data_IF_580079408451
#
_entry.id   IF_580079408451
#
_cell.length_a   1.000
_cell.length_b   1.000
_cell.length_c   1.000
_cell.angle_alpha   90.00
_cell.angle_beta   90.00
_cell.angle_gamma   90.00
#
_symmetry.space_group_name_H-M   'P 1'
#
loop_
_entity.id
_entity.type
_entity.pdbx_description
1 polymer ?
#
# COMPACT_ATOMS: atom_id res chain seq x y z
N UNK A 1 -56.63 24.65 4.44
CA UNK A 1 -56.85 23.01 4.14
C UNK A 1 -55.78 22.51 2.85
N UNK A 2 -55.71 23.44 1.63
CA UNK A 2 -54.57 23.10 0.97
C UNK A 2 -53.03 22.98 1.46
N UNK A 3 -52.82 23.29 2.58
CA UNK A 3 -51.45 23.53 3.56
C UNK A 3 -51.24 21.75 3.94
N UNK A 4 -52.15 21.25 4.45
CA UNK A 4 -52.48 20.15 5.34
C UNK A 4 -52.11 19.10 4.05
N UNK A 5 -52.84 19.31 2.72
CA UNK A 5 -52.99 18.29 2.07
C UNK A 5 -51.46 18.32 1.42
N UNK A 6 -51.05 19.56 1.26
CA UNK A 6 -49.40 19.26 0.96
C UNK A 6 -48.32 18.38 1.60
N UNK A 7 -48.98 19.03 2.86
CA UNK A 7 -47.62 18.25 3.88
C UNK A 7 -48.17 16.56 3.45
N UNK A 8 -49.06 16.32 3.87
CA UNK A 8 -49.36 14.79 3.54
C UNK A 8 -49.47 14.20 2.43
N UNK A 9 -49.38 14.62 1.17
CA UNK A 9 -48.58 14.52 0.17
C UNK A 9 -46.64 14.25 0.18
N UNK A 10 -46.42 15.06 0.56
CA UNK A 10 -44.59 15.16 0.74
C UNK A 10 -44.04 13.99 1.64
N UNK A 11 -45.22 13.35 2.96
CA UNK A 11 -44.74 12.60 3.75
C UNK A 11 -45.44 11.11 3.13
N UNK A 12 -46.02 11.20 2.00
CA UNK A 12 -46.63 9.66 1.35
C UNK A 12 -44.91 9.41 0.23
N UNK A 13 -44.52 10.52 -0.27
CA UNK A 13 -43.79 10.09 -1.33
C UNK A 13 -42.16 10.13 -0.78
N UNK A 14 -42.29 9.93 0.55
CA UNK A 14 -40.97 9.77 1.60
C UNK A 14 -40.76 8.32 1.82
N UNK A 15 -42.15 7.49 1.41
CA UNK A 15 -41.88 6.06 1.86
C UNK A 15 -41.80 5.69 0.55
N UNK A 16 -41.65 6.13 -0.58
CA UNK A 16 -41.04 5.48 -1.66
C UNK A 16 -39.71 4.86 -1.52
N UNK A 17 -39.22 5.51 -0.97
CA UNK A 17 -37.18 5.78 -1.00
C UNK A 17 -37.23 4.50 -0.11
N UNK A 18 -36.90 3.62 -0.60
CA UNK A 18 -36.41 2.23 0.48
C UNK A 18 -35.34 1.44 -1.11
N UNK A 19 -34.15 2.15 0.22
CA UNK A 19 -32.73 1.52 -1.09
C UNK A 19 -32.77 0.57 -0.02
N UNK A 20 -32.90 -1.18 -1.28
CA UNK A 20 -32.53 -2.30 -0.76
C UNK A 20 -30.97 -2.50 -1.28
N UNK A 21 -29.97 -2.35 -0.82
CA UNK A 21 -28.78 -2.96 -1.30
C UNK A 21 -28.23 -4.42 -0.80
N UNK A 22 -29.02 -5.34 -1.54
CA UNK A 22 -28.97 -6.53 -1.41
C UNK A 22 -27.33 -7.32 -1.81
N UNK A 23 -26.29 -6.22 -2.01
CA UNK A 23 -25.52 -6.51 -2.75
C UNK A 23 -23.98 -7.01 -2.21
N UNK A 24 -23.82 -6.36 -1.00
CA UNK A 24 -23.17 -6.81 -0.34
C UNK A 24 -22.99 -8.57 1.04
N UNK A 25 -23.79 -8.79 0.77
CA UNK A 25 -24.32 -10.05 1.09
C UNK A 25 -23.84 -11.23 0.61
N UNK A 26 -23.46 -11.11 -0.31
CA UNK A 26 -22.28 -12.34 -1.34
C UNK A 26 -20.55 -11.92 -1.33
N UNK A 27 -20.28 -10.93 -1.23
CA UNK A 27 -18.76 -10.74 -1.23
C UNK A 27 -18.03 -11.35 -0.43
N UNK A 28 -18.35 -11.36 0.53
CA UNK A 28 -17.64 -11.55 1.85
C UNK A 28 -16.88 -13.04 1.72
N UNK A 29 -17.43 -14.14 1.17
CA UNK A 29 -17.56 -15.39 0.97
C UNK A 29 -16.39 -15.60 0.25
N UNK A 30 -15.92 -14.82 -0.58
CA UNK A 30 -14.90 -15.55 -1.95
C UNK A 30 -13.83 -14.80 -1.96
N UNK A 31 -12.91 -14.19 -0.98
CA UNK A 31 -11.79 -13.43 -0.27
C UNK A 31 -10.95 -13.77 0.42
N UNK A 32 -10.66 -16.02 -0.06
CA UNK A 32 -9.90 -16.28 0.43
C UNK A 32 -8.67 -17.00 0.37
N UNK A 33 -8.19 -15.76 -1.44
CA UNK A 33 -7.00 -16.56 -1.72
C UNK A 33 -5.96 -15.20 -2.16
N UNK A 34 -6.06 -14.28 -1.92
CA UNK A 34 -5.10 -13.36 -2.08
C UNK A 34 -4.90 -12.19 -0.75
N UNK A 35 -4.52 -13.28 0.62
CA UNK A 35 -4.13 -12.29 1.67
C UNK A 35 -2.75 -11.60 1.28
N UNK A 36 -2.88 -10.72 1.15
CA UNK A 36 -2.02 -9.45 1.08
C UNK A 36 -1.81 -9.22 2.55
N UNK A 37 -0.58 -9.36 3.17
CA UNK A 37 -0.74 -9.59 5.10
C UNK A 37 -1.06 -8.15 5.23
N UNK A 38 -2.42 -8.13 6.09
CA UNK A 38 -2.70 -6.73 6.93
C UNK A 38 -1.56 -7.20 8.07
N UNK A 39 -1.50 -5.38 8.16
CA UNK A 39 0.03 -5.92 9.43
C UNK A 39 0.08 -6.80 11.13
N UNK A 40 -1.08 -7.16 11.09
CA UNK A 40 -1.29 -8.12 11.97
C UNK A 40 -0.19 -9.56 12.18
N UNK A 41 -0.19 -10.09 10.60
CA UNK A 41 0.40 -10.87 10.50
C UNK A 41 1.52 -10.57 9.96
N UNK A 42 2.04 -9.40 9.70
CA UNK A 42 3.51 -9.34 9.29
C UNK A 42 4.41 -10.00 10.91
N UNK A 43 3.94 -9.28 11.65
CA UNK A 43 4.00 -9.44 13.18
C UNK A 43 5.07 -11.27 13.85
N UNK A 44 4.07 -11.83 13.12
CA UNK A 44 4.27 -13.16 13.01
C UNK A 44 5.25 -13.43 12.29
N UNK A 45 5.39 -13.05 11.44
CA UNK A 45 6.38 -13.29 10.44
C UNK A 45 7.57 -12.68 10.57
N UNK A 46 7.87 -11.49 11.24
CA UNK A 46 9.34 -11.30 12.51
C UNK A 46 9.86 -11.95 12.90
N UNK A 47 8.81 -12.06 13.95
CA UNK A 47 9.13 -13.50 15.30
C UNK A 47 9.85 -14.64 14.54
N UNK A 48 9.54 -14.82 13.50
CA UNK A 48 10.20 -16.18 12.88
C UNK A 48 11.14 -16.19 12.50
N UNK A 49 12.11 -14.60 12.20
CA UNK A 49 13.29 -14.49 11.62
C UNK A 49 14.11 -14.29 12.38
N UNK A 50 15.56 -14.79 12.97
CA UNK A 50 16.40 -14.56 13.70
C UNK A 50 17.31 -13.81 12.86
N UNK A 51 17.34 -12.40 13.16
CA UNK A 51 18.08 -11.63 12.08
C UNK A 51 18.49 -10.66 13.07
N UNK A 52 19.89 -10.23 13.58
CA UNK A 52 20.49 -9.56 14.46
C UNK A 52 21.01 -7.89 13.92
N UNK A 53 20.71 -7.90 12.19
CA UNK A 53 21.24 -6.80 11.52
C UNK A 53 20.11 -6.21 11.24
N UNK A 54 20.12 -5.62 10.01
CA UNK A 54 18.93 -4.92 9.27
C UNK A 54 18.05 -6.00 8.26
N UNK A 55 16.62 -6.24 8.95
CA UNK A 55 15.91 -7.25 8.49
C UNK A 55 15.06 -6.50 7.37
N UNK A 56 15.39 -6.68 5.99
CA UNK A 56 14.46 -6.25 5.05
C UNK A 56 13.11 -6.19 4.47
N UNK A 57 12.18 -5.41 4.88
CA UNK A 57 11.24 -5.50 4.94
C UNK A 57 10.23 -6.47 3.98
N UNK A 58 10.85 -6.02 2.49
CA UNK A 58 10.36 -6.60 1.88
C UNK A 58 10.39 -7.98 1.10
N UNK A 59 11.97 -8.52 1.60
CA UNK A 59 12.31 -9.28 0.90
C UNK A 59 12.53 -10.62 2.47
N UNK A 60 12.32 -9.78 3.64
CA UNK A 60 12.37 -10.62 4.67
C UNK A 60 14.44 -11.55 4.98
N UNK A 61 15.35 -10.79 3.73
CA UNK A 61 16.67 -10.97 4.11
C UNK A 61 17.39 -9.86 5.21
N UNK A 62 18.33 -10.80 6.21
CA UNK A 62 18.94 -10.59 6.72
C UNK A 62 20.28 -9.71 6.25
N UNK A 63 20.17 -8.59 6.58
CA UNK A 63 21.53 -7.65 6.10
C UNK A 63 22.07 -6.28 6.44
N UNK A 64 23.45 -6.09 6.36
CA UNK A 64 24.29 -4.96 7.53
C UNK A 64 23.36 -3.76 7.61
N UNK A 65 23.03 -3.60 6.27
CA UNK A 65 22.56 -1.63 6.39
C UNK A 65 21.60 -1.65 5.16
N UNK A 66 20.47 -0.64 5.43
CA UNK A 66 19.45 -1.00 4.87
C UNK A 66 19.89 -0.80 2.78
N UNK A 67 21.14 -0.14 2.55
CA UNK A 67 21.04 -0.14 1.38
C UNK A 67 21.50 -1.44 0.48
N UNK A 68 21.80 -2.77 1.27
CA UNK A 68 22.42 -4.13 1.06
C UNK A 68 21.02 -4.96 0.89
N UNK A 69 19.85 -4.18 0.71
CA UNK A 69 18.29 -4.76 0.85
C UNK A 69 18.07 -5.09 -0.77
N UNK A 70 18.02 -6.16 -1.37
CA UNK A 70 17.83 -6.95 -2.50
C UNK A 70 16.39 -6.26 -3.12
N UNK A 71 16.19 -5.92 -4.50
CA UNK A 71 15.07 -5.71 -4.57
C UNK A 71 13.93 -6.95 -4.66
N UNK A 72 12.65 -7.30 -4.87
CA UNK A 72 11.88 -8.17 -4.30
C UNK A 72 11.57 -9.03 -5.51
N UNK A 73 11.61 -8.20 -7.25
CA UNK A 73 11.56 -8.94 -8.04
C UNK A 73 13.19 -9.67 -8.91
N UNK A 74 13.17 -10.44 -9.27
CA UNK A 74 14.82 -10.79 -9.77
C UNK A 74 15.15 -9.64 -11.17
N UNK A 75 13.70 -9.33 -11.95
CA UNK A 75 13.91 -8.83 -12.80
C UNK A 75 13.61 -7.02 -12.66
N UNK A 76 13.66 -6.49 -11.67
CA UNK A 76 13.98 -4.75 -10.96
C UNK A 76 15.45 -4.85 -10.74
N UNK A 77 16.08 -3.83 -11.00
CA UNK A 77 17.14 -3.94 -10.86
C UNK A 77 17.60 -2.36 -9.42
N UNK A 78 18.45 -2.52 -8.86
CA UNK A 78 18.46 -1.75 -7.29
C UNK A 78 18.95 -0.44 -7.64
N UNK A 79 18.46 0.77 -7.71
CA UNK A 79 18.78 2.10 -7.83
C UNK A 79 19.17 2.53 -5.99
N UNK A 80 20.20 3.36 -5.89
CA UNK A 80 20.44 3.81 -5.09
C UNK A 80 20.65 5.10 -4.87
N UNK A 81 19.84 5.71 -4.17
CA UNK A 81 19.60 7.08 -4.43
C UNK A 81 21.05 7.83 -2.91
N UNK A 82 21.85 8.60 -2.91
CA UNK A 82 22.30 8.97 -1.94
C UNK A 82 21.62 10.17 -1.65
N UNK A 83 21.43 9.89 -0.05
CA UNK A 83 20.55 11.04 0.58
C UNK A 83 21.61 12.05 0.99
N UNK A 84 21.50 13.38 1.13
CA UNK A 84 22.00 14.60 1.21
C UNK A 84 22.57 15.06 2.01
N UNK A 85 21.87 14.32 3.33
CA UNK A 85 22.39 15.25 4.84
C UNK A 85 22.70 13.82 5.90
N UNK A 86 22.98 12.81 5.62
CA UNK A 86 23.66 11.49 5.78
C UNK A 86 25.03 11.04 4.82
N UNK A 87 26.11 11.33 5.55
CA UNK A 87 27.67 10.61 4.91
C UNK A 87 27.09 9.01 4.81
N UNK A 88 26.74 8.56 3.42
CA UNK A 88 26.69 6.90 4.36
C UNK A 88 25.06 6.47 3.90
N UNK A 89 24.22 7.36 4.37
CA UNK A 89 22.99 7.15 3.77
C UNK A 89 22.40 7.03 2.80
N UNK A 90 21.34 5.64 2.06
CA UNK A 90 21.17 5.92 0.95
C UNK A 90 19.76 5.26 0.31
N UNK A 91 18.61 6.13 0.22
CA UNK A 91 17.50 5.57 -0.19
C UNK A 91 17.83 4.41 -1.47
N UNK A 92 17.09 3.26 -1.13
CA UNK A 92 16.82 2.16 -2.45
C UNK A 92 15.63 2.36 -2.88
N UNK A 93 15.70 1.98 -4.51
CA UNK A 93 14.35 2.18 -5.56
C UNK A 93 14.95 0.99 -6.27
N UNK A 94 13.84 0.27 -6.27
CA UNK A 94 13.47 -1.10 -7.67
C UNK A 94 12.97 -0.84 -8.33
N UNK A 95 13.37 -0.67 -10.17
CA UNK A 95 12.99 0.12 -11.32
C UNK A 95 13.14 -1.38 -12.26
N UNK A 96 12.52 -1.22 -12.97
CA UNK A 96 12.72 -2.26 -13.96
C UNK A 96 13.58 -1.37 -15.35
N UNK A 97 14.52 -1.65 -15.41
CA UNK A 97 15.43 -1.28 -16.49
C UNK A 97 16.43 0.16 -16.09
N UNK A 98 17.47 0.19 -16.90
CA UNK A 98 18.21 1.68 -16.37
C UNK A 98 18.21 2.41 -16.77
N UNK A 99 16.80 3.09 -17.33
CA UNK A 99 16.59 4.48 -17.99
C UNK A 99 15.74 4.67 -16.61
N UNK A 100 14.95 4.09 -15.86
CA UNK A 100 14.23 4.56 -14.77
C UNK A 100 15.00 4.75 -13.72
N UNK A 101 16.31 3.71 -13.39
CA UNK A 101 17.30 4.28 -12.65
C UNK A 101 17.68 5.46 -12.87
N UNK A 102 18.40 6.32 -14.22
CA UNK A 102 18.33 7.03 -14.43
C UNK A 102 17.45 8.69 -14.30
N UNK A 103 16.24 7.87 -14.68
CA UNK A 103 15.53 9.03 -14.37
C UNK A 103 15.21 8.67 -12.87
N UNK A 104 14.79 8.10 -11.52
CA UNK A 104 14.70 8.30 -10.93
C UNK A 104 16.09 9.20 -10.13
N UNK A 105 17.40 9.22 -10.29
CA UNK A 105 18.30 9.70 -10.05
C UNK A 105 18.31 11.21 -10.56
N UNK A 106 17.83 11.76 -11.60
CA UNK A 106 17.55 12.96 -12.08
C UNK A 106 16.87 13.41 -11.12
N UNK A 107 15.45 12.95 -10.65
CA UNK A 107 14.43 13.44 -10.19
C UNK A 107 14.68 13.41 -8.86
N UNK A 108 15.80 12.77 -7.88
CA UNK A 108 16.24 13.19 -6.29
C UNK A 108 17.55 14.39 -6.70
N UNK A 109 18.05 14.88 -7.58
CA UNK A 109 18.82 15.61 -7.97
C UNK A 109 18.27 16.82 -7.84
N UNK A 110 16.87 17.28 -8.66
CA UNK A 110 16.05 18.12 -9.09
C UNK A 110 15.28 18.68 -7.98
N UNK A 111 15.29 17.78 -7.03
CA UNK A 111 14.17 18.23 -5.96
C UNK A 111 15.27 19.16 -4.99
N UNK A 112 16.64 19.46 -4.77
CA UNK A 112 17.20 20.22 -4.01
C UNK A 112 16.83 21.84 -4.49
#
# INVERSE_FOLDING_TARGET
MSRALSLLLFAFFLQLVSAQFQFFDGMFQQQHQQQQPSGASWAAHLESVSCSQYLCPATLHCVGSPVDCPCPDPEDIKCTIPDADEKGGATVVCVRGENECRQVERLARGRR
#
